data_IF_954965004276
#
_entry.id   IF_954965004276
#
_cell.length_a   1.000
_cell.length_b   1.000
_cell.length_c   1.000
_cell.angle_alpha   90.00
_cell.angle_beta   90.00
_cell.angle_gamma   90.00
#
_symmetry.space_group_name_H-M   'P 1'
#
loop_
_entity.id
_entity.type
_entity.pdbx_description
1 polymer ?
#
# COMPACT_ATOMS: atom_id res chain seq x y z
N UNK A 1 16.37 -3.79 3.25
CA UNK A 1 16.64 -3.15 4.84
C UNK A 1 17.49 -1.92 3.91
N UNK A 2 16.39 -0.87 4.56
CA UNK A 2 17.01 0.95 4.55
C UNK A 2 17.02 1.60 5.20
N UNK A 3 18.61 2.52 5.78
CA UNK A 3 18.79 2.99 6.79
C UNK A 3 17.94 4.49 7.33
N UNK A 4 17.53 4.56 8.70
CA UNK A 4 16.67 5.56 8.64
C UNK A 4 17.29 6.54 9.97
N UNK A 5 18.69 6.13 10.07
CA UNK A 5 19.55 6.97 11.16
C UNK A 5 20.03 8.21 11.06
N UNK A 6 19.94 8.73 9.69
CA UNK A 6 20.31 9.97 9.94
C UNK A 6 19.34 10.63 9.01
N UNK A 7 19.43 11.91 8.39
CA UNK A 7 18.45 13.21 7.72
C UNK A 7 18.69 12.70 6.50
N UNK A 8 20.10 12.42 6.16
CA UNK A 8 19.96 12.27 4.31
C UNK A 8 19.64 10.64 4.18
N UNK A 9 20.22 9.48 4.98
CA UNK A 9 19.66 7.63 5.15
C UNK A 9 18.45 8.03 5.13
N UNK A 10 17.39 8.84 5.69
CA UNK A 10 16.12 8.94 5.22
C UNK A 10 15.44 9.26 4.16
N UNK A 11 16.26 10.59 3.98
CA UNK A 11 15.50 11.34 2.86
C UNK A 11 16.01 9.84 1.28
N UNK A 12 17.00 9.22 1.62
CA UNK A 12 16.96 8.30 0.15
C UNK A 12 16.58 6.93 0.45
N UNK A 13 16.11 6.78 1.61
CA UNK A 13 15.05 5.58 2.14
C UNK A 13 13.20 5.53 1.65
N UNK A 14 13.45 7.28 1.45
CA UNK A 14 12.04 7.56 0.96
C UNK A 14 12.04 7.61 -0.37
N UNK A 15 12.81 8.56 -0.68
CA UNK A 15 13.17 8.05 -2.55
C UNK A 15 13.13 7.00 -3.27
N UNK A 16 13.73 6.38 -2.69
CA UNK A 16 13.84 4.39 -2.55
C UNK A 16 12.34 3.90 -3.23
N UNK A 17 11.75 3.93 -1.91
CA UNK A 17 9.99 3.87 -1.39
C UNK A 17 9.49 4.04 -2.62
N UNK A 18 9.02 5.38 -3.05
CA UNK A 18 8.57 6.54 -3.87
C UNK A 18 8.74 6.13 -5.26
N UNK A 19 10.00 5.75 -5.97
CA UNK A 19 10.49 4.80 -7.05
C UNK A 19 10.04 3.88 -7.34
N UNK A 20 9.65 2.76 -6.42
CA UNK A 20 8.97 1.40 -6.27
C UNK A 20 7.77 1.67 -6.41
N UNK A 21 7.32 2.18 -5.97
CA UNK A 21 5.85 2.43 -5.84
C UNK A 21 5.15 2.80 -7.60
N UNK A 22 6.30 4.10 -7.80
CA UNK A 22 5.57 4.69 -8.88
C UNK A 22 5.93 3.75 -10.13
N UNK A 23 6.87 2.55 -9.95
CA UNK A 23 7.28 1.64 -10.95
C UNK A 23 6.12 0.76 -11.12
N UNK A 24 5.80 0.01 -10.03
CA UNK A 24 4.89 -0.88 -10.14
C UNK A 24 3.55 -0.54 -9.59
N UNK A 25 3.21 0.59 -9.10
CA UNK A 25 1.45 0.50 -8.88
C UNK A 25 1.30 -0.02 -7.50
N UNK A 26 2.29 -0.50 -6.98
CA UNK A 26 1.86 -1.42 -5.95
C UNK A 26 2.02 -0.33 -4.33
N UNK A 27 1.54 -0.54 -2.93
CA UNK A 27 2.27 0.10 -2.39
C UNK A 27 3.17 -0.60 -1.44
N UNK A 28 4.12 -0.22 -0.75
CA UNK A 28 4.93 -1.03 0.29
C UNK A 28 4.19 -0.87 1.70
N UNK A 29 4.31 -1.58 2.30
CA UNK A 29 3.88 -2.44 3.49
C UNK A 29 2.32 -1.72 4.02
N UNK A 30 1.60 -1.80 2.78
CA UNK A 30 0.09 -1.36 3.06
C UNK A 30 -0.44 -2.78 4.08
N UNK A 31 -0.95 -2.09 5.25
CA UNK A 31 -1.38 -3.01 6.40
C UNK A 31 -2.71 -3.64 6.04
N UNK A 32 -3.61 -3.00 5.53
CA UNK A 32 -4.69 -2.87 5.22
C UNK A 32 -4.57 -4.35 4.10
N UNK A 33 -3.90 -4.08 2.79
CA UNK A 33 -3.87 -5.28 1.79
C UNK A 33 -3.20 -6.53 2.23
N UNK A 34 -2.32 -6.21 3.37
CA UNK A 34 -1.46 -7.56 3.85
C UNK A 34 -2.43 -8.84 4.85
N UNK A 35 -3.90 -7.97 5.89
CA UNK A 35 -4.26 -7.95 6.67
C UNK A 35 -5.52 -8.61 5.47
N UNK A 36 -6.21 -8.04 4.42
CA UNK A 36 -6.72 -8.70 3.63
C UNK A 36 -6.35 -10.10 2.57
N UNK A 37 -5.10 -9.90 1.86
CA UNK A 37 -4.44 -11.02 1.77
C UNK A 37 -4.46 -12.10 2.83
N UNK A 38 -4.26 -11.93 4.01
CA UNK A 38 -4.06 -13.15 4.91
C UNK A 38 -5.45 -13.39 5.59
N UNK A 39 -6.50 -12.64 4.74
CA UNK A 39 -8.02 -13.50 5.29
C UNK A 39 -8.39 -13.06 6.42
N UNK A 40 -7.29 -11.80 7.60
CA UNK A 40 -7.83 -11.12 8.58
C UNK A 40 -9.09 -10.19 8.55
N UNK A 41 -8.98 -9.47 6.94
CA UNK A 41 -10.29 -8.57 6.76
C UNK A 41 -10.90 -9.12 5.41
N UNK A 42 -12.29 -8.86 5.41
CA UNK A 42 -13.21 -9.30 4.50
C UNK A 42 -13.56 -8.04 3.35
N UNK A 43 -13.48 -8.37 2.29
CA UNK A 43 -13.60 -7.47 0.92
C UNK A 43 -14.41 -5.79 1.46
N UNK A 44 -15.40 -6.31 2.51
CA UNK A 44 -16.67 -4.84 3.06
C UNK A 44 -15.50 -3.89 4.12
N UNK A 45 -14.86 -4.56 4.35
CA UNK A 45 -13.62 -4.09 5.59
C UNK A 45 -12.77 -3.08 4.85
N UNK A 46 -12.34 -3.52 4.01
CA UNK A 46 -11.24 -2.72 3.08
C UNK A 46 -11.78 -1.99 2.18
N UNK A 47 -12.93 -1.86 1.58
CA UNK A 47 -13.88 -0.90 1.04
C UNK A 47 -14.00 -0.01 2.19
N UNK A 48 -14.62 -0.65 2.89
CA UNK A 48 -14.69 0.31 4.63
C UNK A 48 -13.69 1.86 4.61
N UNK A 49 -12.02 0.91 4.87
CA UNK A 49 -11.25 1.61 4.96
C UNK A 49 -10.57 2.58 3.30
N UNK A 50 -11.06 1.84 2.50
CA UNK A 50 -10.71 2.64 1.43
C UNK A 50 -11.87 4.03 1.35
N UNK A 51 -13.26 3.98 1.54
CA UNK A 51 -14.11 4.76 1.60
C UNK A 51 -13.54 6.07 2.71
N UNK A 52 -12.95 5.49 3.98
CA UNK A 52 -12.11 6.53 4.87
C UNK A 52 -11.45 7.42 4.20
N UNK A 53 -10.17 6.70 3.25
CA UNK A 53 -9.25 7.26 2.69
C UNK A 53 -9.61 7.54 0.92
N UNK A 54 -11.04 7.74 0.72
CA UNK A 54 -11.39 8.46 -0.58
C UNK A 54 -11.17 9.96 -0.95
N UNK A 55 -9.93 11.02 -0.66
CA UNK A 55 -9.79 12.15 -0.80
C UNK A 55 -7.95 11.73 -1.33
N UNK A 56 -7.60 10.81 -1.14
CA UNK A 56 -6.25 10.79 -2.18
C UNK A 56 -5.75 9.20 -2.58
N UNK A 57 -4.89 9.33 -2.77
CA UNK A 57 -4.28 7.76 -3.84
C UNK A 57 -4.42 6.50 -3.00
N UNK A 58 -4.00 6.58 -1.53
CA UNK A 58 -4.47 5.58 -0.76
C UNK A 58 -5.52 5.04 -1.01
N UNK A 59 -6.51 5.67 -0.47
CA UNK A 59 -7.90 5.15 -0.71
C UNK A 59 -8.55 4.31 -2.24
N UNK A 60 -7.91 5.03 -3.32
CA UNK A 60 -7.72 4.88 -4.93
C UNK A 60 -7.34 3.02 -4.36
N UNK A 61 -6.16 3.21 -4.19
CA UNK A 61 -5.04 1.93 -4.19
C UNK A 61 -6.17 0.87 -3.21
N UNK A 62 -6.27 1.03 -2.13
CA UNK A 62 -7.79 0.46 -1.47
C UNK A 62 -8.62 -0.39 -2.12
N UNK A 63 -9.36 0.99 -2.66
CA UNK A 63 -9.87 0.41 -3.66
C UNK A 63 -10.25 -0.51 -4.68
N UNK A 64 -9.04 -0.61 -5.45
CA UNK A 64 -8.41 -1.39 -6.53
C UNK A 64 -8.33 -2.86 -5.76
N UNK A 65 -7.58 -2.43 -4.78
CA UNK A 65 -7.01 -3.89 -3.79
C UNK A 65 -8.39 -5.03 -4.17
N UNK A 66 -9.52 -3.93 -3.59
CA UNK A 66 -10.47 -5.02 -2.93
C UNK A 66 -11.45 -5.20 -4.36
N UNK A 67 -11.92 -4.98 -5.50
CA UNK A 67 -11.81 -4.61 -6.41
C UNK A 67 -11.37 -6.26 -7.45
N UNK A 68 -10.09 -6.04 -7.73
CA UNK A 68 -8.99 -6.42 -8.37
C UNK A 68 -8.15 -7.49 -7.80
N UNK A 69 -7.54 -7.64 -6.75
CA UNK A 69 -7.38 -7.93 -6.11
C UNK A 69 -5.46 -7.56 -6.45
N UNK A 70 -4.04 -8.14 -5.42
CA UNK A 70 -3.25 -7.95 -6.81
C UNK A 70 -2.39 -8.52 -6.97
N UNK A 71 -2.02 -7.62 -8.44
CA UNK A 71 -1.12 -8.45 -9.69
C UNK A 71 -0.07 -9.59 -8.92
N UNK A 72 -0.45 -10.97 -9.38
CA UNK A 72 0.66 -11.58 -8.86
C UNK A 72 0.75 -12.36 -7.29
N UNK A 73 -0.77 -12.12 -6.67
CA UNK A 73 -0.72 -12.77 -5.64
C UNK A 73 -1.47 -14.55 -6.34
N UNK A 74 -0.79 -15.25 -6.51
CA UNK A 74 -0.65 -16.71 -6.71
C UNK A 74 -0.16 -17.41 -5.24
#
# INVERSE_FOLDING_TARGET
>A
WLDTGTHESLLEAGDFIATIERRQGLKMACIEEIAFNLGYIGREQLLKAAADHKKNAYGEYLRMVAEQGVPGAL
#
